data_IF_106774639705
#
_entry.id   IF_106774639705
#
_cell.length_a   1.000
_cell.length_b   1.000
_cell.length_c   1.000
_cell.angle_alpha   90.00
_cell.angle_beta   90.00
_cell.angle_gamma   90.00
#
_symmetry.space_group_name_H-M   'P 1'
#
loop_
_entity.id
_entity.type
_entity.pdbx_description
1 polymer ?
#
# COMPACT_ATOMS: atom_id res chain seq x y z
N UNK A 1 -14.70 35.93 -1.22
CA UNK A 1 -14.72 35.62 0.37
C UNK A 1 -15.39 34.29 0.42
N UNK A 2 -14.67 32.95 0.48
CA UNK A 2 -15.12 31.66 0.56
C UNK A 2 -14.90 31.25 1.55
N UNK A 3 -15.55 31.20 2.86
CA UNK A 3 -15.31 30.28 4.28
C UNK A 3 -14.81 29.00 4.08
N UNK A 4 -13.46 28.93 4.61
CA UNK A 4 -13.11 27.33 4.68
C UNK A 4 -12.38 26.97 2.69
N UNK A 5 -11.83 28.05 2.48
CA UNK A 5 -11.56 27.36 1.28
C UNK A 5 -9.50 27.38 1.77
N UNK A 6 -9.52 26.34 1.25
CA UNK A 6 -7.69 25.84 1.10
C UNK A 6 -6.87 26.28 -0.06
N UNK A 7 -6.10 26.90 0.26
CA UNK A 7 -4.98 27.83 -0.98
C UNK A 7 -3.75 26.57 -0.64
N UNK A 8 -3.93 25.13 -0.90
CA UNK A 8 -2.88 24.32 -1.11
C UNK A 8 -1.01 25.01 -2.20
N UNK A 9 0.00 25.13 -1.36
CA UNK A 9 1.20 25.19 -2.24
C UNK A 9 1.00 24.20 -3.71
N UNK A 10 1.53 24.76 -4.51
CA UNK A 10 1.48 23.90 -5.71
C UNK A 10 3.06 22.72 -5.41
N UNK A 11 2.84 21.59 -5.57
CA UNK A 11 3.76 20.76 -5.30
C UNK A 11 3.74 19.45 -5.02
N UNK A 12 4.05 18.37 -4.99
CA UNK A 12 3.95 16.64 -4.01
C UNK A 12 4.46 16.69 -3.02
N UNK A 13 3.93 15.95 -2.56
CA UNK A 13 4.48 14.99 -1.04
C UNK A 13 4.90 13.62 -1.18
N UNK A 14 6.13 13.12 -1.29
CA UNK A 14 6.94 12.14 -1.59
C UNK A 14 6.63 11.40 -0.53
N UNK A 15 5.96 10.03 -0.19
CA UNK A 15 6.15 9.33 0.84
C UNK A 15 6.73 8.17 0.94
N UNK A 16 7.07 7.84 2.05
CA UNK A 16 7.72 7.13 2.88
C UNK A 16 9.36 6.75 2.05
N UNK A 17 9.97 8.12 2.68
CA UNK A 17 11.12 8.54 1.95
C UNK A 17 12.15 7.94 2.83
N UNK A 18 13.53 7.40 2.21
CA UNK A 18 14.83 6.70 2.70
C UNK A 18 14.29 5.20 3.50
N UNK A 19 13.01 4.78 2.63
CA UNK A 19 13.11 3.07 3.45
C UNK A 19 12.86 2.37 2.39
N UNK A 20 13.53 1.25 2.65
CA UNK A 20 13.70 0.11 1.73
C UNK A 20 12.22 0.08 1.22
N UNK A 21 12.16 -0.86 -0.42
CA UNK A 21 10.88 -1.04 -1.12
C UNK A 21 11.07 -2.28 -1.56
N UNK A 22 10.08 -2.89 -1.92
CA UNK A 22 10.38 -4.20 -3.47
C UNK A 22 9.50 -4.33 -3.98
N UNK A 23 9.10 -4.82 -5.25
CA UNK A 23 8.01 -4.96 -6.28
C UNK A 23 7.92 -6.69 -6.23
N UNK A 24 6.66 -7.12 -6.08
CA UNK A 24 6.28 -8.55 -6.15
C UNK A 24 5.10 -8.32 -7.50
N UNK A 25 4.94 -9.43 -7.69
CA UNK A 25 3.68 -9.86 -8.52
C UNK A 25 2.99 -10.52 -7.68
N UNK A 26 1.73 -10.36 -7.52
CA UNK A 26 0.81 -10.84 -6.81
C UNK A 26 -0.60 -11.37 -7.71
N UNK A 27 -1.31 -12.28 -7.81
CA UNK A 27 -2.17 -13.05 -8.04
C UNK A 27 -3.25 -13.57 -7.46
N UNK A 28 -4.60 -13.04 -7.31
CA UNK A 28 -5.78 -13.83 -6.21
C UNK A 28 -6.24 -14.75 -7.27
N UNK A 29 -6.10 -16.04 -6.75
CA UNK A 29 -6.43 -17.47 -7.16
C UNK A 29 -7.59 -17.83 -6.11
N UNK A 30 -8.08 -16.97 -5.47
CA UNK A 30 -9.49 -17.18 -5.20
C UNK A 30 -10.67 -16.59 -6.13
N UNK A 31 -11.79 -17.02 -5.52
CA UNK A 31 -13.60 -17.14 -6.08
C UNK A 31 -14.04 -15.59 -5.73
N UNK A 32 -13.60 -15.07 -4.48
CA UNK A 32 -14.06 -13.87 -3.88
C UNK A 32 -12.81 -12.50 -4.41
N UNK A 33 -12.99 -11.29 -4.29
CA UNK A 33 -12.43 -9.86 -4.61
C UNK A 33 -11.55 -10.05 -2.84
N UNK A 34 -10.48 -9.62 -3.30
CA UNK A 34 -9.72 -9.25 -2.01
C UNK A 34 -9.02 -8.01 -1.63
N UNK A 35 -9.15 -7.00 -0.80
CA UNK A 35 -8.29 -5.32 -0.46
C UNK A 35 -7.41 -6.16 0.39
N UNK A 36 -6.46 -5.59 0.55
CA UNK A 36 -5.32 -4.89 1.91
C UNK A 36 -4.91 -3.67 1.74
N UNK A 37 -4.82 -3.32 2.88
CA UNK A 37 -4.79 -1.95 3.79
C UNK A 37 -3.41 -1.74 3.55
N UNK A 38 -3.20 -0.35 3.38
CA UNK A 38 -1.69 0.29 3.78
C UNK A 38 -0.63 -0.24 4.86
N UNK A 39 -1.17 -0.62 5.78
CA UNK A 39 -0.22 -1.14 7.03
C UNK A 39 -0.41 -2.49 7.59
N UNK A 40 -0.92 -2.98 6.78
CA UNK A 40 -1.53 -4.69 6.61
C UNK A 40 -0.12 -5.08 6.46
N UNK A 41 0.50 -5.86 7.34
CA UNK A 41 1.72 -7.09 7.01
C UNK A 41 1.57 -7.74 5.91
N UNK A 42 1.98 -7.51 4.64
CA UNK A 42 1.72 -7.88 3.40
C UNK A 42 2.40 -8.93 3.57
N UNK A 43 3.07 -9.98 4.31
CA UNK A 43 3.36 -11.23 4.04
C UNK A 43 2.07 -11.85 4.68
N UNK A 44 1.47 -11.71 5.75
CA UNK A 44 0.52 -12.27 6.24
C UNK A 44 -0.73 -12.27 5.55
N UNK A 45 -0.98 -11.59 4.09
CA UNK A 45 -2.04 -11.54 3.69
C UNK A 45 -3.20 -12.74 3.81
N UNK A 46 -4.07 -13.23 3.32
CA UNK A 46 -5.08 -13.75 2.87
C UNK A 46 -4.23 -15.11 2.20
N UNK A 47 -4.74 -15.86 2.19
CA UNK A 47 -3.78 -17.05 1.69
C UNK A 47 -4.15 -17.21 0.19
N UNK A 48 -5.15 -17.04 -0.47
CA UNK A 48 -5.66 -17.37 -2.02
C UNK A 48 -4.58 -15.64 -2.77
N UNK A 49 -3.79 -15.46 -2.05
CA UNK A 49 -3.29 -14.47 -2.72
C UNK A 49 -1.50 -15.44 -2.87
N UNK A 50 -1.40 -15.16 -3.88
CA UNK A 50 -0.26 -16.34 -4.48
C UNK A 50 0.93 -15.07 -4.74
N UNK A 51 2.24 -14.95 -4.41
CA UNK A 51 3.16 -14.44 -4.50
C UNK A 51 4.51 -15.25 -3.61
N UNK A 52 5.75 -14.32 -3.70
CA UNK A 52 6.73 -14.58 -2.75
C UNK A 52 7.06 -14.18 -1.12
N UNK A 53 6.52 -15.13 -0.32
CA UNK A 53 5.98 -14.76 0.88
C UNK A 53 7.25 -14.11 1.74
N UNK A 54 8.59 -14.97 1.36
CA UNK A 54 9.72 -14.30 2.12
C UNK A 54 10.05 -13.16 1.96
N UNK A 55 9.84 -12.80 0.80
CA UNK A 55 10.35 -11.96 0.28
C UNK A 55 9.23 -10.33 0.55
N UNK A 56 7.97 -10.64 0.95
CA UNK A 56 7.15 -9.31 1.87
C UNK A 56 7.60 -9.69 3.37
N UNK A 57 8.08 -10.51 3.82
CA UNK A 57 8.33 -10.22 4.96
C UNK A 57 8.54 -8.91 6.12
N UNK A 58 8.01 -8.62 6.67
CA UNK A 58 8.55 -7.36 7.61
C UNK A 58 7.58 -6.18 6.49
N UNK A 59 7.18 -6.22 5.54
CA UNK A 59 7.09 -5.00 4.23
C UNK A 59 5.20 -5.10 4.60
N UNK A 60 5.13 -3.50 4.05
CA UNK A 60 3.69 -2.99 3.93
C UNK A 60 3.78 -2.79 2.52
N UNK A 61 2.29 -2.17 2.52
CA UNK A 61 2.21 -1.50 0.99
C UNK A 61 3.02 -0.15 1.28
N UNK A 62 3.40 -0.11 -0.21
CA UNK A 62 4.22 1.41 -0.23
C UNK A 62 3.47 2.09 -0.84
N UNK A 63 2.02 2.59 0.03
CA UNK A 63 0.61 3.55 -0.31
C UNK A 63 0.47 4.60 0.39
N UNK A 64 -0.36 5.29 -0.06
CA UNK A 64 -1.08 6.45 1.03
C UNK A 64 -1.48 6.28 2.33
N UNK A 65 -1.24 6.44 3.11
CA UNK A 65 -1.68 6.08 4.95
C UNK A 65 -3.72 6.07 4.58
N UNK A 66 -3.89 4.76 5.16
CA UNK A 66 -5.31 4.86 5.08
C UNK A 66 -6.51 4.32 4.01
N UNK A 67 -5.09 4.34 2.50
CA UNK A 67 -6.02 3.38 0.99
C UNK A 67 -5.91 2.09 1.21
#
# INVERSE_FOLDING_TARGET
>A
MIPGEMQTQPGEIELNVGRATQVLEVANTGDRPIQVGSHYHFHETNTALAFDRERARGMRLNIAAGT
#
